data_IF_633874095289
#
_entry.id   IF_633874095289
#
_cell.length_a   1.000
_cell.length_b   1.000
_cell.length_c   1.000
_cell.angle_alpha   90.00
_cell.angle_beta   90.00
_cell.angle_gamma   90.00
#
_symmetry.space_group_name_H-M   'P 1'
#
loop_
_entity.id
_entity.type
_entity.pdbx_description
1 polymer ?
#
# COMPACT_ATOMS: atom_id res chain seq x y z
N UNK A 1 -2.06 -15.93 27.38
CA UNK A 1 -2.44 -16.59 26.13
C UNK A 1 -3.63 -16.09 25.17
N UNK A 2 -2.53 -15.14 24.03
CA UNK A 2 -3.43 -14.79 22.97
C UNK A 2 -3.44 -15.63 21.69
N UNK A 3 -4.26 -15.16 20.88
CA UNK A 3 -4.23 -16.09 19.39
C UNK A 3 -5.17 -14.82 18.87
N UNK A 4 -3.67 -14.55 17.20
CA UNK A 4 -3.51 -14.06 16.38
C UNK A 4 -4.14 -14.66 15.04
N UNK A 5 -5.20 -14.14 14.44
CA UNK A 5 -5.99 -15.31 13.34
C UNK A 5 -5.66 -14.27 11.86
N UNK A 6 -4.83 -15.15 11.32
CA UNK A 6 -4.02 -13.99 10.16
C UNK A 6 -2.63 -13.70 10.38
N UNK A 7 -1.80 -13.92 9.11
CA UNK A 7 -0.52 -13.57 9.26
C UNK A 7 0.10 -13.21 8.12
N UNK A 8 -0.59 -12.22 8.00
CA UNK A 8 -0.53 -10.92 6.90
C UNK A 8 0.34 -10.01 7.44
N UNK A 9 0.67 -8.99 7.13
CA UNK A 9 0.89 -7.42 7.84
C UNK A 9 0.36 -7.12 9.15
N UNK A 10 -0.92 -7.13 9.34
CA UNK A 10 -1.39 -6.76 10.41
C UNK A 10 -1.48 -8.13 11.33
N UNK A 11 -1.33 -9.13 11.04
CA UNK A 11 -1.10 -10.25 11.97
C UNK A 11 0.27 -10.27 12.31
N UNK A 12 1.31 -9.94 11.97
CA UNK A 12 2.58 -10.04 11.92
C UNK A 12 2.99 -9.04 13.07
N UNK A 13 2.71 -7.17 12.52
CA UNK A 13 2.44 -6.61 13.82
C UNK A 13 2.06 -6.74 15.18
N UNK A 14 0.52 -6.92 14.83
CA UNK A 14 0.13 -7.83 16.18
C UNK A 14 1.19 -9.02 17.33
N UNK A 15 1.48 -9.51 15.82
CA UNK A 15 2.31 -11.22 16.68
C UNK A 15 3.84 -10.24 17.57
N UNK A 16 4.42 -9.29 17.30
CA UNK A 16 5.26 -8.22 17.29
C UNK A 16 5.07 -7.30 18.56
N UNK A 17 3.61 -7.11 18.37
CA UNK A 17 3.14 -6.27 19.39
C UNK A 17 3.40 -6.59 21.00
N UNK A 18 2.49 -8.23 21.01
CA UNK A 18 2.24 -8.70 21.92
C UNK A 18 3.28 -9.41 22.30
N UNK A 19 4.50 -9.58 21.85
CA UNK A 19 5.95 -10.69 22.36
C UNK A 19 7.15 -9.54 22.77
N UNK A 20 6.86 -8.15 21.86
CA UNK A 20 7.18 -7.00 22.68
C UNK A 20 6.83 -6.20 23.88
N UNK A 21 5.66 -6.37 24.24
CA UNK A 21 5.07 -5.86 25.07
C UNK A 21 5.27 -5.72 26.81
N UNK A 22 6.22 -6.60 26.65
CA UNK A 22 6.89 -7.21 28.18
C UNK A 22 5.84 -8.20 29.09
N UNK A 23 4.74 -8.35 28.58
CA UNK A 23 3.59 -9.17 29.09
C UNK A 23 3.72 -10.82 29.26
N UNK A 24 4.56 -11.49 30.01
CA UNK A 24 4.55 -12.96 30.25
C UNK A 24 3.79 -13.50 29.32
N UNK A 25 3.06 -14.09 28.25
CA UNK A 25 2.75 -14.26 27.28
C UNK A 25 2.65 -15.15 26.36
N UNK A 26 2.13 -16.49 26.30
CA UNK A 26 1.89 -17.55 25.07
C UNK A 26 1.03 -16.80 23.80
N UNK A 27 1.79 -16.67 22.69
CA UNK A 27 0.83 -16.16 21.47
C UNK A 27 0.96 -17.35 20.38
N UNK A 28 -0.51 -17.44 19.87
CA UNK A 28 -0.26 -18.03 18.77
C UNK A 28 -0.92 -17.79 17.61
N UNK A 29 -0.33 -17.59 16.51
CA UNK A 29 -0.82 -17.28 15.44
C UNK A 29 -1.11 -18.13 14.19
N UNK A 30 -2.27 -18.04 13.92
CA UNK A 30 -2.88 -19.44 12.96
C UNK A 30 -3.13 -18.65 11.88
N UNK A 31 -2.69 -18.90 10.84
CA UNK A 31 -2.86 -18.72 9.31
C UNK A 31 -3.21 -19.90 8.37
N UNK A 32 -4.29 -19.83 6.87
CA UNK A 32 -4.54 -20.77 6.58
C UNK A 32 -3.35 -20.90 4.95
N UNK A 33 -2.45 -19.84 5.26
CA UNK A 33 -1.47 -19.82 4.09
C UNK A 33 -0.48 -21.36 4.76
N UNK A 34 -0.15 -22.10 4.34
CA UNK A 34 0.62 -23.27 4.30
C UNK A 34 1.77 -23.13 4.83
N UNK A 35 2.37 -21.90 5.21
CA UNK A 35 4.03 -20.88 5.74
C UNK A 35 3.48 -19.82 5.37
N UNK A 36 3.12 -19.39 6.81
CA UNK A 36 2.94 -17.53 7.06
C UNK A 36 3.62 -17.08 7.76
N UNK A 37 5.34 -17.85 7.87
CA UNK A 37 6.42 -17.52 8.51
C UNK A 37 7.57 -16.69 7.17
N UNK A 38 6.87 -17.63 5.49
CA UNK A 38 7.68 -17.12 4.22
C UNK A 38 9.14 -18.58 4.42
N UNK A 39 9.67 -18.94 5.17
CA UNK A 39 10.27 -20.15 5.61
C UNK A 39 10.09 -20.67 4.22
N UNK A 40 9.33 -21.26 3.75
CA UNK A 40 9.09 -21.65 2.53
C UNK A 40 8.40 -20.85 1.11
N UNK A 41 9.37 -20.65 0.34
CA UNK A 41 8.80 -20.11 -1.08
C UNK A 41 7.67 -20.69 -1.46
N UNK A 42 6.87 -19.30 -2.07
CA UNK A 42 5.54 -19.70 -2.85
C UNK A 42 6.31 -19.91 -4.46
N UNK A 43 5.57 -21.20 -4.60
CA UNK A 43 6.24 -21.54 -5.95
C UNK A 43 5.26 -21.40 -7.19
N UNK A 44 5.30 -21.44 -8.32
CA UNK A 44 4.58 -22.41 -9.25
C UNK A 44 5.09 -23.65 -9.79
N UNK A 45 4.35 -24.28 -10.73
CA UNK A 45 4.27 -25.66 -10.74
C UNK A 45 5.59 -25.58 -11.50
N UNK A 46 6.58 -24.53 -12.11
CA UNK A 46 7.79 -24.84 -12.32
C UNK A 46 8.31 -24.29 -11.95
N UNK A 47 8.45 -24.07 -10.55
CA UNK A 47 9.79 -23.90 -9.33
C UNK A 47 9.38 -22.44 -9.31
N UNK A 48 9.11 -21.77 -10.38
CA UNK A 48 9.40 -20.32 -10.55
C UNK A 48 8.49 -19.14 -9.00
N UNK A 49 9.55 -18.37 -8.58
CA UNK A 49 8.58 -17.84 -7.50
C UNK A 49 7.87 -16.64 -7.87
N UNK A 50 6.47 -16.98 -6.91
CA UNK A 50 5.30 -16.04 -7.42
C UNK A 50 5.07 -15.72 -5.81
N UNK A 51 4.05 -13.99 -6.16
CA UNK A 51 3.60 -13.55 -5.25
C UNK A 51 2.25 -12.67 -5.53
N UNK A 52 1.56 -12.97 -4.04
CA UNK A 52 -0.05 -12.37 -4.37
C UNK A 52 0.25 -10.50 -4.59
N UNK A 53 0.56 -10.31 -5.87
CA UNK A 53 1.27 -8.85 -6.52
C UNK A 53 2.69 -8.91 -6.42
N UNK A 54 3.17 -7.72 -6.73
CA UNK A 54 4.21 -6.78 -6.19
C UNK A 54 4.57 -5.86 -5.76
N UNK A 55 4.76 -6.02 -4.49
CA UNK A 55 4.97 -4.36 -3.12
C UNK A 55 5.74 -3.36 -3.39
N UNK A 56 5.47 -2.44 -3.79
CA UNK A 56 6.73 -0.92 -3.65
C UNK A 56 6.62 -0.60 -2.15
N UNK A 57 7.73 -0.07 -1.84
CA UNK A 57 8.04 0.75 -0.46
C UNK A 57 8.46 1.85 -0.57
N UNK A 58 7.53 2.75 -0.33
CA UNK A 58 7.84 4.05 -0.34
C UNK A 58 8.79 4.43 0.92
N UNK A 59 9.67 5.65 1.21
CA UNK A 59 10.43 6.41 1.86
C UNK A 59 9.90 6.29 3.03
N UNK A 60 8.72 7.09 3.22
CA UNK A 60 7.84 7.14 3.93
C UNK A 60 7.44 5.85 4.72
N UNK A 61 7.99 4.95 5.27
CA UNK A 61 7.27 3.87 5.63
C UNK A 61 8.17 3.50 7.21
N UNK A 62 8.25 4.71 8.05
CA UNK A 62 8.84 4.57 9.05
C UNK A 62 8.96 3.19 9.66
N UNK A 63 7.58 2.44 9.84
CA UNK A 63 7.22 1.31 10.49
C UNK A 63 8.14 0.23 10.28
N UNK A 64 8.22 0.30 8.65
CA UNK A 64 9.71 -0.87 8.26
C UNK A 64 10.89 -0.88 8.04
N UNK A 65 11.09 0.55 8.12
CA UNK A 65 12.31 0.55 8.47
C UNK A 65 12.90 0.46 9.58
N UNK A 66 12.33 1.22 10.13
CA UNK A 66 12.41 0.89 11.83
C UNK A 66 12.24 -1.02 12.03
N UNK A 67 11.92 -1.01 11.36
CA UNK A 67 11.70 -2.69 11.54
C UNK A 67 12.94 -3.51 10.89
N UNK A 68 13.50 -2.92 9.78
CA UNK A 68 15.02 -3.62 9.66
C UNK A 68 15.86 -3.08 9.95
N UNK A 69 16.36 -1.89 10.77
CA UNK A 69 17.05 -1.56 11.63
C UNK A 69 16.89 -2.28 13.11
N UNK A 70 15.76 -2.82 13.58
CA UNK A 70 15.91 -3.21 14.82
C UNK A 70 16.57 -4.85 14.61
N UNK A 71 15.97 -5.55 13.15
CA UNK A 71 16.10 -6.71 12.97
C UNK A 71 17.97 -6.91 12.42
N UNK A 72 18.64 -5.73 12.29
CA UNK A 72 19.94 -5.68 11.53
C UNK A 72 20.00 -5.93 10.17
N UNK A 73 18.60 -5.41 9.87
CA UNK A 73 18.97 -5.96 8.42
C UNK A 73 19.21 -4.30 7.76
N UNK A 74 20.12 -4.84 6.77
CA UNK A 74 20.81 -3.80 5.38
C UNK A 74 20.13 -3.80 4.41
N UNK A 75 19.25 -2.21 4.80
CA UNK A 75 18.05 -1.93 3.55
C UNK A 75 18.67 -1.99 2.26
N UNK A 76 19.59 -1.60 1.56
CA UNK A 76 20.45 -1.83 0.54
C UNK A 76 20.43 -3.36 -0.24
N UNK A 77 20.62 -4.36 0.97
CA UNK A 77 20.25 -5.62 0.70
C UNK A 77 18.99 -5.97 0.68
N UNK A 78 18.76 -5.52 1.15
CA UNK A 78 16.96 -5.79 1.00
C UNK A 78 16.39 -5.18 0.12
N UNK A 79 16.36 -3.90 -0.05
CA UNK A 79 15.71 -3.24 -1.00
C UNK A 79 16.50 -2.55 -2.47
N UNK A 80 15.97 -2.36 -3.55
CA UNK A 80 16.52 -1.84 -5.07
C UNK A 80 16.48 -0.41 -4.27
N UNK A 81 17.37 0.73 -4.75
CA UNK A 81 17.55 2.24 -5.25
C UNK A 81 15.98 2.40 -5.56
N UNK A 82 16.09 3.51 -5.02
CA UNK A 82 14.52 4.64 -4.94
C UNK A 82 14.17 4.33 -7.33
N UNK A 83 13.06 4.16 -7.43
CA UNK A 83 13.53 3.87 -8.89
C UNK A 83 11.78 4.88 -9.22
N UNK A 84 11.98 5.45 -10.53
CA UNK A 84 11.07 6.03 -11.44
C UNK A 84 10.09 5.31 -11.62
N UNK A 85 8.94 6.12 -12.11
CA UNK A 85 7.72 4.75 -12.87
C UNK A 85 7.44 5.37 -14.31
N UNK A 86 7.15 5.12 -15.42
CA UNK A 86 6.88 4.96 -16.40
C UNK A 86 5.33 5.02 -16.91
N UNK A 87 4.42 6.10 -17.44
CA UNK A 87 2.99 6.09 -17.05
C UNK A 87 2.43 5.65 -18.60
N UNK A 88 2.15 4.49 -19.17
CA UNK A 88 1.72 4.72 -20.47
C UNK A 88 0.29 4.76 -20.57
N UNK A 89 -0.58 5.29 -22.20
CA UNK A 89 -1.53 4.57 -22.67
C UNK A 89 -1.19 4.63 -24.08
N UNK A 90 -3.09 4.27 -24.43
CA UNK A 90 -2.70 3.83 -25.82
C UNK A 90 -2.23 5.25 -27.16
N UNK A 91 -1.91 6.07 -26.63
CA UNK A 91 -0.81 7.06 -27.57
C UNK A 91 0.60 6.56 -26.84
N UNK A 92 0.99 5.91 -26.23
CA UNK A 92 2.24 5.93 -25.86
C UNK A 92 2.94 6.03 -24.60
N UNK A 93 3.84 6.89 -24.12
CA UNK A 93 4.62 7.29 -22.88
C UNK A 93 3.87 8.83 -22.88
N UNK A 94 3.43 8.87 -21.46
CA UNK A 94 2.34 10.01 -20.93
C UNK A 94 3.62 10.61 -20.20
N UNK A 95 3.66 10.07 -19.16
CA UNK A 95 4.52 10.70 -18.17
C UNK A 95 5.80 9.79 -17.48
N UNK A 96 6.87 10.56 -16.95
CA UNK A 96 7.96 9.81 -15.93
C UNK A 96 7.64 10.17 -14.76
N UNK A 97 7.28 9.32 -13.60
CA UNK A 97 7.52 10.40 -12.19
C UNK A 97 8.76 9.75 -11.70
N UNK A 98 9.37 11.43 -11.45
CA UNK A 98 10.56 11.29 -11.03
C UNK A 98 11.19 10.47 -9.82
N UNK A 99 12.40 10.43 -9.19
CA UNK A 99 12.67 10.09 -8.25
C UNK A 99 12.96 11.47 -7.46
N UNK A 100 12.92 11.91 -6.41
CA UNK A 100 12.29 13.31 -6.03
C UNK A 100 13.58 13.65 -5.30
N UNK A 101 14.41 12.53 -5.11
CA UNK A 101 15.43 12.48 -4.43
C UNK A 101 16.64 12.82 -4.95
N UNK A 102 16.58 13.27 -6.01
CA UNK A 102 17.85 12.86 -7.25
C UNK A 102 17.20 14.17 -8.38
N UNK A 103 15.94 14.81 -8.02
CA UNK A 103 15.51 15.66 -8.90
C UNK A 103 16.25 17.23 -8.75
N UNK A 104 17.12 17.29 -10.13
CA UNK A 104 17.37 18.60 -10.18
C UNK A 104 16.74 19.49 -11.07
N UNK A 105 16.64 20.86 -10.99
CA UNK A 105 15.64 21.76 -11.89
C UNK A 105 15.83 21.63 -13.17
N UNK A 106 14.89 21.39 -13.97
CA UNK A 106 14.83 21.55 -15.24
C UNK A 106 15.30 23.27 -15.84
N UNK A 107 15.96 23.16 -16.84
CA UNK A 107 15.80 24.22 -17.62
C UNK A 107 14.79 25.15 -18.11
N UNK A 108 14.14 25.44 -17.26
CA UNK A 108 13.13 26.17 -17.93
C UNK A 108 13.21 27.31 -18.59
N UNK A 109 12.68 27.71 -19.68
CA UNK A 109 12.95 29.18 -19.94
C UNK A 109 11.58 29.81 -19.60
N UNK A 110 11.67 30.66 -18.60
CA UNK A 110 10.54 30.89 -18.10
C UNK A 110 9.98 32.15 -18.99
N UNK A 111 9.18 32.82 -19.56
CA UNK A 111 8.50 33.25 -20.21
C UNK A 111 8.61 34.70 -19.27
N UNK A 112 8.76 36.04 -20.15
CA UNK A 112 9.11 37.24 -19.70
C UNK A 112 8.27 38.11 -18.74
N UNK A 113 6.79 37.56 -18.92
CA UNK A 113 5.96 38.05 -18.32
C UNK A 113 5.82 37.62 -16.93
N UNK A 114 6.50 36.43 -16.39
CA UNK A 114 6.29 35.50 -14.98
C UNK A 114 7.48 36.40 -14.15
N UNK A 115 8.60 36.80 -14.99
CA UNK A 115 9.94 37.29 -14.20
C UNK A 115 9.49 38.28 -13.47
N UNK A 116 8.42 39.04 -14.44
CA UNK A 116 8.14 40.77 -13.80
C UNK A 116 7.36 40.56 -12.56
N UNK A 117 6.88 39.43 -11.99
CA UNK A 117 6.30 39.36 -10.84
C UNK A 117 6.90 39.36 -9.50
N UNK A 118 6.40 40.23 -8.69
CA UNK A 118 7.05 40.46 -7.22
C UNK A 118 6.75 38.60 -6.80
N UNK A 119 8.00 38.50 -6.09
CA UNK A 119 7.96 37.17 -5.44
C UNK A 119 8.36 35.87 -6.40
N UNK A 120 8.22 36.31 -7.45
CA UNK A 120 8.68 35.02 -8.72
C UNK A 120 10.10 35.34 -9.06
N UNK A 121 10.03 36.36 -9.93
CA UNK A 121 11.54 36.42 -10.01
C UNK A 121 13.01 36.38 -9.43
N UNK A 122 12.23 36.10 -7.81
CA UNK A 122 13.68 36.22 -6.50
C UNK A 122 13.41 34.46 -6.55
N UNK A 123 12.08 33.83 -6.60
CA UNK A 123 12.79 32.63 -6.55
C UNK A 123 12.98 31.41 -7.95
N UNK A 124 13.15 32.48 -9.12
CA UNK A 124 13.70 31.73 -9.68
C UNK A 124 14.67 32.43 -10.88
N UNK A 125 15.47 33.29 -9.96
CA UNK A 125 17.07 33.85 -10.22
C UNK A 125 18.02 32.63 -10.94
N UNK A 126 18.09 32.49 -11.61
CA UNK A 126 19.69 31.73 -12.40
C UNK A 126 20.03 30.55 -11.42
N UNK A 127 19.00 29.86 -11.29
CA UNK A 127 18.79 28.20 -10.43
C UNK A 127 19.57 27.32 -11.33
N UNK A 128 20.18 27.59 -12.42
CA UNK A 128 20.60 26.22 -13.33
C UNK A 128 21.64 25.50 -12.78
N UNK A 129 21.59 24.39 -12.68
CA UNK A 129 22.09 23.47 -11.64
C UNK A 129 22.49 22.80 -10.41
N UNK A 130 21.51 24.09 -9.76
CA UNK A 130 21.95 23.81 -8.38
C UNK A 130 21.08 22.88 -7.88
N UNK A 131 21.30 22.22 -6.62
CA UNK A 131 20.23 20.98 -5.89
C UNK A 131 19.24 22.42 -4.96
N UNK A 132 17.89 21.75 -5.54
CA UNK A 132 16.74 22.26 -5.00
C UNK A 132 16.67 22.34 -3.28
N UNK A 133 16.82 24.18 -3.07
CA UNK A 133 16.38 23.70 -1.46
C UNK A 133 15.05 23.39 -1.10
N UNK A 134 14.71 22.59 0.02
CA UNK A 134 13.85 21.69 0.35
C UNK A 134 12.44 23.06 0.44
N UNK A 135 11.29 22.98 -0.83
CA UNK A 135 10.50 23.87 -0.32
C UNK A 135 9.69 23.03 0.55
N UNK A 136 8.67 24.07 1.41
CA UNK A 136 7.89 23.26 2.40
C UNK A 136 6.74 22.60 1.44
N UNK A 137 6.30 21.24 1.72
CA UNK A 137 5.14 20.82 1.04
C UNK A 137 3.76 21.86 1.53
N UNK A 138 3.12 21.98 0.30
CA UNK A 138 2.63 21.16 -0.96
C UNK A 138 3.56 22.02 -1.88
N UNK A 139 4.15 23.62 -1.80
CA UNK A 139 4.73 24.28 -2.61
C UNK A 139 6.03 23.80 -3.38
N UNK A 140 6.67 23.05 -3.15
CA UNK A 140 7.75 21.83 -3.40
C UNK A 140 7.09 21.31 -4.15
N UNK A 141 6.34 20.23 -3.84
CA UNK A 141 5.81 19.26 -4.74
C UNK A 141 5.22 20.10 -6.33
N UNK A 142 4.68 20.64 -5.93
CA UNK A 142 3.92 21.70 -7.42
C UNK A 142 4.98 21.82 -8.30
N UNK A 143 6.04 22.52 -7.77
CA UNK A 143 7.38 23.02 -8.73
C UNK A 143 7.98 21.86 -8.87
N UNK A 144 8.14 20.38 -8.50
CA UNK A 144 8.56 19.43 -8.88
C UNK A 144 7.62 18.67 -9.98
N UNK A 145 6.43 18.87 -9.78
CA UNK A 145 5.59 17.96 -11.00
C UNK A 145 5.42 19.00 -11.95
N UNK A 146 5.59 20.39 -11.87
CA UNK A 146 4.96 21.09 -12.84
C UNK A 146 5.45 20.29 -14.16
N UNK A 147 6.66 20.37 -14.10
CA UNK A 147 7.43 19.90 -15.76
C UNK A 147 6.87 18.37 -16.16
N UNK A 148 6.77 17.34 -15.27
CA UNK A 148 6.66 16.18 -15.55
C UNK A 148 4.80 16.20 -16.58
N UNK A 149 4.16 16.74 -16.47
CA UNK A 149 3.06 16.73 -17.24
C UNK A 149 3.28 17.57 -18.65
N UNK A 150 3.72 16.09 -20.06
CA UNK A 150 4.24 16.00 -20.79
C UNK A 150 2.97 16.97 -21.99
N UNK A 151 1.98 16.12 -21.38
CA UNK A 151 0.75 16.31 -22.27
C UNK A 151 -0.38 17.13 -21.71
N UNK A 152 -0.68 18.08 -20.54
CA UNK A 152 -1.60 18.47 -20.17
C UNK A 152 -1.76 20.27 -20.30
N UNK A 153 -2.86 20.82 -21.17
CA UNK A 153 -2.04 21.98 -21.45
C UNK A 153 -2.37 22.99 -20.19
N UNK A 154 -1.73 24.22 -19.95
CA UNK A 154 -1.70 24.84 -18.40
C UNK A 154 -3.20 25.18 -17.62
N UNK A 155 -3.93 25.59 -18.54
CA UNK A 155 -5.65 26.02 -17.96
C UNK A 155 -5.73 24.25 -17.22
N UNK A 156 -5.55 23.80 -17.80
CA UNK A 156 -6.43 22.13 -17.60
C UNK A 156 -5.91 21.68 -15.52
N UNK A 157 -4.00 22.04 -15.75
CA UNK A 157 -3.39 22.03 -14.98
C UNK A 157 -3.74 23.23 -13.60
N UNK A 158 -3.87 24.07 -14.16
CA UNK A 158 -4.67 25.01 -13.10
C UNK A 158 -6.29 24.93 -12.41
N UNK A 159 -6.61 24.40 -13.13
CA UNK A 159 -8.27 23.63 -12.36
C UNK A 159 -7.38 22.68 -10.89
N UNK A 160 -5.87 22.23 -10.90
CA UNK A 160 -5.48 21.29 -9.67
C UNK A 160 -5.46 22.29 -8.91
N UNK A 161 -5.59 23.76 -8.40
CA UNK A 161 -5.70 24.63 -7.45
C UNK A 161 -7.32 24.25 -6.73
N UNK A 162 -7.89 23.84 -7.07
CA UNK A 162 -9.51 23.70 -6.59
C UNK A 162 -9.11 22.21 -5.75
N UNK A 163 -8.24 21.67 -5.92
CA UNK A 163 -7.99 20.24 -5.35
C UNK A 163 -7.01 19.82 -4.47
N UNK A 164 -6.55 21.55 -4.48
CA UNK A 164 -5.59 21.57 -3.13
C UNK A 164 -6.24 22.11 -1.90
N UNK A 165 -7.17 23.38 -2.30
CA UNK A 165 -8.22 23.75 -1.58
C UNK A 165 -8.90 22.90 -0.78
N UNK A 166 -9.53 21.79 -1.68
CA UNK A 166 -10.42 20.42 -0.74
C UNK A 166 -9.04 19.84 -0.07
N UNK A 167 -7.92 19.43 -0.32
CA UNK A 167 -6.79 18.77 0.30
C UNK A 167 -6.90 19.56 1.79
N UNK A 168 -6.96 20.59 2.17
CA UNK A 168 -6.08 21.76 3.19
C UNK A 168 -7.74 21.71 4.17
N UNK A 169 -9.25 21.73 3.51
CA UNK A 169 -10.27 21.47 4.27
C UNK A 169 -10.82 20.40 4.46
N UNK A 170 -10.41 18.82 3.65
CA UNK A 170 -10.12 18.10 4.41
C UNK A 170 -9.90 17.50 5.50
N UNK A 171 -8.29 17.33 5.24
CA UNK A 171 -7.61 16.51 6.00
C UNK A 171 -6.77 17.74 7.22
N UNK A 172 -6.94 19.20 7.09
CA UNK A 172 -6.66 19.85 8.23
C UNK A 172 -7.94 20.41 9.12
N UNK A 173 -9.28 19.82 8.74
CA UNK A 173 -10.47 19.33 9.47
C UNK A 173 -10.67 18.79 10.41
N UNK A 174 -11.57 18.47 11.04
CA UNK A 174 -11.97 17.91 12.33
C UNK A 174 -12.82 16.19 11.49
N UNK A 175 -12.84 14.96 12.31
CA UNK A 175 -13.40 13.96 11.92
C UNK A 175 -14.73 14.28 11.22
N UNK A 176 -15.92 15.11 11.44
CA UNK A 176 -17.04 15.76 11.12
C UNK A 176 -17.07 16.59 9.35
N UNK A 177 -15.74 16.98 9.07
CA UNK A 177 -15.71 17.38 8.05
C UNK A 177 -15.11 16.12 6.96
N UNK A 178 -14.46 15.57 7.59
CA UNK A 178 -13.64 14.38 6.77
C UNK A 178 -14.78 13.11 6.58
N UNK A 179 -15.89 13.25 7.44
CA UNK A 179 -17.41 12.19 7.38
C UNK A 179 -17.96 12.70 6.09
N UNK A 180 -18.18 14.51 5.73
CA UNK A 180 -18.81 14.34 4.83
C UNK A 180 -17.93 14.45 3.50
N UNK A 181 -16.48 14.54 3.71
CA UNK A 181 -16.00 13.87 2.20
C UNK A 181 -15.85 12.33 2.06
N UNK A 182 -16.11 11.40 3.35
CA UNK A 182 -16.38 10.39 3.38
C UNK A 182 -17.95 10.15 2.53
N UNK A 183 -18.62 10.58 2.99
CA UNK A 183 -19.87 10.25 2.05
C UNK A 183 -19.76 11.05 0.47
N UNK A 184 -19.11 11.34 0.08
CA UNK A 184 -19.28 12.27 -1.51
C UNK A 184 -18.24 11.13 -1.81
N UNK A 185 -18.48 10.89 -3.31
CA UNK A 185 -17.55 10.37 -4.41
C UNK A 185 -16.37 11.30 -4.59
N UNK A 186 -15.34 10.36 -5.30
CA UNK A 186 -14.61 11.50 -5.82
C UNK A 186 -14.74 12.06 -6.89
N UNK A 187 -15.92 11.52 -7.99
CA UNK A 187 -16.31 12.24 -8.72
C UNK A 187 -16.90 13.29 -8.46
N UNK A 188 -17.85 13.76 -7.75
CA UNK A 188 -18.73 14.54 -6.86
C UNK A 188 -17.98 15.82 -6.59
N UNK A 189 -16.80 15.11 -5.78
CA UNK A 189 -15.60 16.24 -5.10
C UNK A 189 -14.32 16.95 -6.33
N UNK A 190 -14.22 16.17 -7.91
CA UNK A 190 -13.97 16.72 -8.83
C UNK A 190 -14.66 17.98 -9.60
N UNK A 191 -15.81 17.66 -9.41
CA UNK A 191 -16.95 18.70 -9.91
C UNK A 191 -17.52 19.63 -8.97
N UNK A 192 -17.39 19.25 -7.83
CA UNK A 192 -17.48 20.96 -6.52
C UNK A 192 -16.27 21.63 -6.46
N UNK A 193 -15.06 21.50 -6.95
CA UNK A 193 -14.11 21.71 -6.84
C UNK A 193 -13.79 22.62 -8.03
N UNK A 194 -14.00 21.73 -9.33
CA UNK A 194 -14.04 22.61 -10.75
C UNK A 194 -12.62 22.43 -11.94
N UNK A 195 -11.98 20.95 -11.27
CA UNK A 195 -11.13 20.02 -12.08
C UNK A 195 -11.81 20.02 -13.29
N UNK A 196 -10.62 20.56 -14.66
CA UNK A 196 -11.24 19.84 -16.16
C UNK A 196 -11.29 18.69 -16.26
N UNK A 197 -12.15 18.32 -16.59
CA UNK A 197 -12.36 17.04 -17.53
C UNK A 197 -11.42 16.55 -18.18
N UNK A 198 -10.54 16.94 -18.93
CA UNK A 198 -9.26 16.76 -19.34
C UNK A 198 -8.23 16.44 -18.34
N UNK A 199 -8.30 17.24 -16.93
CA UNK A 199 -7.41 16.97 -15.91
C UNK A 199 -7.81 15.66 -15.29
N UNK A 200 -8.98 15.43 -14.68
CA UNK A 200 -9.27 14.44 -14.36
C UNK A 200 -8.93 12.92 -15.17
N UNK A 201 -9.74 12.98 -16.51
CA UNK A 201 -9.56 11.52 -17.66
C UNK A 201 -8.18 10.99 -17.86
N UNK A 202 -7.09 12.45 -17.87
CA UNK A 202 -5.78 12.23 -18.56
C UNK A 202 -5.08 11.40 -17.16
N UNK A 203 -4.95 12.68 -16.27
CA UNK A 203 -4.27 12.31 -15.27
C UNK A 203 -4.35 11.79 -13.69
N UNK A 204 -5.66 12.22 -13.10
CA UNK A 204 -5.92 11.89 -11.93
C UNK A 204 -6.82 10.26 -12.08
N UNK A 205 -7.78 10.00 -13.08
CA UNK A 205 -8.64 8.72 -13.01
C UNK A 205 -7.12 7.39 -13.41
N UNK A 206 -6.77 7.95 -13.92
CA UNK A 206 -5.28 6.89 -14.30
C UNK A 206 -4.76 6.51 -12.95
N UNK A 207 -3.92 8.11 -12.32
CA UNK A 207 -3.73 7.63 -10.79
C UNK A 207 -5.06 6.80 -9.82
N UNK A 208 -5.92 6.88 -9.64
CA UNK A 208 -6.81 6.23 -8.36
C UNK A 208 -7.26 4.83 -9.29
N UNK A 209 -7.35 4.74 -10.54
CA UNK A 209 -7.27 3.18 -11.18
C UNK A 209 -6.22 2.31 -10.68
N UNK A 210 -4.68 2.96 -10.40
CA UNK A 210 -3.83 2.04 -10.27
C UNK A 210 -3.29 2.38 -8.55
N UNK A 211 -3.64 3.62 -8.27
CA UNK A 211 -3.58 3.22 -6.72
C UNK A 211 -4.79 2.79 -5.42
N UNK A 212 -5.46 3.10 -6.23
CA UNK A 212 -6.49 2.15 -5.64
C UNK A 212 -7.75 1.67 -6.74
N UNK A 213 -7.89 0.80 -7.32
CA UNK A 213 -8.20 -0.10 -8.23
C UNK A 213 -9.40 -0.06 -8.27
N UNK A 214 -9.65 1.28 -8.42
CA UNK A 214 -11.32 1.94 -8.78
C UNK A 214 -11.05 3.39 -9.38
N UNK A 215 -12.09 3.40 -9.77
CA UNK A 215 -12.91 4.82 -11.06
C UNK A 215 -13.20 5.88 -10.00
N UNK A 216 -12.98 6.86 -9.61
CA UNK A 216 -13.41 7.95 -9.12
C UNK A 216 -15.28 7.96 -8.93
N UNK A 217 -15.45 7.75 -9.47
CA UNK A 217 -17.10 7.41 -9.25
C UNK A 217 -17.83 6.41 -8.28
N UNK A 218 -16.88 5.87 -7.85
CA UNK A 218 -16.38 4.42 -6.57
C UNK A 218 -15.63 4.53 -5.33
N UNK A 219 -14.97 5.47 -5.43
CA UNK A 219 -14.47 6.11 -4.30
C UNK A 219 -14.59 6.87 -3.43
N UNK A 220 -14.78 6.89 -2.23
CA UNK A 220 -14.98 8.22 -1.31
C UNK A 220 -13.73 9.20 -1.84
N UNK A 221 -14.37 10.33 -1.58
CA UNK A 221 -13.56 11.77 -2.05
C UNK A 221 -12.14 11.89 -0.65
N UNK A 222 -12.44 11.36 0.41
CA UNK A 222 -11.99 11.16 1.33
C UNK A 222 -10.56 10.22 1.23
N UNK A 223 -10.64 9.26 0.54
CA UNK A 223 -9.92 8.04 0.52
C UNK A 223 -8.94 8.63 -0.65
N UNK A 224 -9.83 9.63 -1.74
CA UNK A 224 -9.31 10.00 -2.70
C UNK A 224 -8.33 11.25 -2.21
N UNK A 225 -8.49 12.05 -1.84
CA UNK A 225 -7.79 13.15 -0.81
C UNK A 225 -6.87 12.38 -0.01
N UNK A 226 -7.00 11.55 0.38
CA UNK A 226 -5.72 10.96 1.59
C UNK A 226 -4.67 10.46 -0.19
N UNK A 227 -5.11 9.77 -0.63
CA UNK A 227 -4.27 9.00 -2.04
C UNK A 227 -3.51 10.43 -2.33
N UNK A 228 -4.10 11.55 -3.16
CA UNK A 228 -3.79 12.65 -3.64
C UNK A 228 -2.81 13.46 -2.87
N UNK A 229 -3.16 13.47 -1.35
CA UNK A 229 -2.42 14.10 -0.50
C UNK A 229 -0.77 13.43 -0.82
N UNK A 230 -1.01 11.83 -0.64
CA UNK A 230 0.95 11.76 -0.47
C UNK A 230 1.56 11.70 -2.18
N UNK A 231 0.51 11.94 -3.11
CA UNK A 231 1.03 11.95 -4.65
C UNK A 231 1.20 13.52 -4.79
N UNK A 232 0.92 14.34 -4.34
CA UNK A 232 0.88 15.91 -4.60
C UNK A 232 1.31 16.46 -3.65
N UNK A 233 1.31 16.21 -2.41
CA UNK A 233 1.59 17.56 -1.17
C UNK A 233 2.48 16.85 -0.54
N UNK A 234 2.71 15.50 -0.06
CA UNK A 234 3.72 14.99 0.84
C UNK A 234 5.07 15.68 0.01
N UNK A 235 6.01 15.67 1.49
CA UNK A 235 7.43 15.69 1.29
C UNK A 235 7.65 15.42 -0.54
N UNK A 236 8.82 16.18 -1.13
CA UNK A 236 9.31 15.86 -2.31
C UNK A 236 9.98 14.25 -2.83
N UNK A 237 10.43 13.86 -1.58
CA UNK A 237 11.05 12.38 -1.28
C UNK A 237 9.96 11.16 -1.50
N UNK A 238 8.60 11.90 -0.29
CA UNK A 238 7.85 10.74 -0.46
C UNK A 238 7.45 9.67 -1.18
N UNK A 239 7.36 10.03 -2.77
CA UNK A 239 6.82 9.17 -3.79
C UNK A 239 8.15 8.57 -4.16
N UNK A 240 9.62 8.37 -3.33
CA UNK A 240 10.55 7.33 -3.56
C UNK A 240 10.13 6.45 -3.34
N UNK A 241 9.82 5.06 -4.44
CA UNK A 241 9.19 3.73 -4.27
C UNK A 241 10.90 2.92 -4.85
N UNK A 242 11.33 1.65 -3.72
CA UNK A 242 12.06 1.03 -3.95
C UNK A 242 10.99 -0.64 -3.98
N UNK A 243 11.68 -0.92 -4.18
CA UNK A 243 11.24 -2.61 -4.43
C UNK A 243 12.14 -3.54 -3.37
N UNK A 244 11.82 -5.04 -3.58
CA UNK A 244 12.24 -5.95 -2.97
C UNK A 244 13.60 -6.48 -3.56
N UNK A 245 15.02 -6.46 -3.25
CA UNK A 245 15.74 -6.70 -4.68
C UNK A 245 16.34 -8.32 -4.53
N UNK A 246 15.93 -9.01 -3.60
CA UNK A 246 16.22 -10.50 -3.83
C UNK A 246 15.20 -11.51 -3.34
N UNK A 247 14.53 -12.23 -3.91
CA UNK A 247 13.41 -13.11 -2.91
C UNK A 247 12.21 -12.36 -3.41
N UNK A 248 11.37 -12.47 -2.23
CA UNK A 248 10.26 -11.36 -1.95
C UNK A 248 9.87 -11.02 -0.70
N UNK A 249 9.02 -10.86 -0.36
CA UNK A 249 8.50 -9.64 1.21
C UNK A 249 8.63 -10.97 1.90
N UNK A 250 8.29 -12.46 1.58
CA UNK A 250 8.03 -13.32 2.78
C UNK A 250 9.09 -13.67 3.45
N UNK A 251 10.20 -14.05 2.17
CA UNK A 251 11.86 -14.72 2.92
C UNK A 251 12.59 -13.28 3.19
N UNK A 252 12.28 -11.97 2.40
CA UNK A 252 13.32 -10.98 2.86
C UNK A 252 13.46 -10.11 4.25
N UNK A 253 11.79 -10.25 4.58
CA UNK A 253 11.08 -9.61 5.66
C UNK A 253 10.29 -10.48 6.52
N UNK A 254 9.52 -11.09 6.92
CA UNK A 254 8.62 -12.10 7.27
C UNK A 254 9.55 -12.89 7.97
N UNK A 255 10.43 -13.84 7.28
CA UNK A 255 11.36 -14.52 8.08
C UNK A 255 11.99 -14.10 9.05
N UNK A 256 12.93 -12.75 8.76
CA UNK A 256 13.87 -12.70 9.24
C UNK A 256 13.19 -12.38 11.07
N UNK A 257 11.46 -11.65 10.85
CA UNK A 257 10.95 -11.54 11.74
C UNK A 257 10.29 -12.46 12.63
N UNK A 258 10.06 -13.48 11.94
CA UNK A 258 9.41 -14.48 12.60
C UNK A 258 9.93 -15.40 13.40
N UNK A 259 11.48 -15.41 12.88
CA UNK A 259 12.80 -16.46 13.57
C UNK A 259 12.81 -15.54 14.80
N UNK A 260 12.92 -14.40 14.64
CA UNK A 260 13.49 -13.57 15.63
C UNK A 260 12.53 -13.40 17.27
N UNK A 261 11.19 -13.22 16.26
CA UNK A 261 10.56 -13.45 17.45
C UNK A 261 9.93 -14.91 17.87
N UNK A 262 9.85 -16.14 17.30
CA UNK A 262 10.10 -17.46 17.68
C UNK A 262 11.16 -17.53 18.54
N UNK A 263 12.57 -17.50 18.18
CA UNK A 263 13.85 -17.13 19.41
C UNK A 263 14.03 -16.68 20.41
N UNK A 264 13.13 -15.73 20.50
CA UNK A 264 13.12 -14.82 21.61
C UNK A 264 11.78 -14.68 22.50
N UNK A 265 10.36 -15.44 21.97
CA UNK A 265 9.71 -15.55 22.92
C UNK A 265 8.56 -16.41 22.59
N UNK A 266 7.60 -16.72 23.69
CA UNK A 266 6.53 -17.79 23.05
C UNK A 266 5.95 -18.03 22.13
N UNK A 267 6.21 -17.74 20.80
CA UNK A 267 5.56 -17.89 20.08
C UNK A 267 5.08 -19.10 19.23
N UNK A 268 3.82 -19.45 19.10
CA UNK A 268 3.81 -20.61 18.51
C UNK A 268 3.08 -20.23 17.16
N UNK A 269 3.45 -20.23 15.36
CA UNK A 269 3.06 -20.26 14.12
C UNK A 269 1.95 -21.71 13.96
N UNK A 270 0.58 -21.75 13.57
CA UNK A 270 0.10 -23.17 12.64
C UNK A 270 -0.04 -22.09 11.58
N UNK A 271 0.74 -22.25 10.54
CA UNK A 271 0.60 -22.85 9.07
C UNK A 271 -0.56 -23.89 8.67
N UNK A 272 -1.15 -23.36 7.38
CA UNK A 272 -2.53 -23.93 6.75
C UNK A 272 -3.59 -24.56 8.38
N UNK A 273 -3.92 -23.34 8.89
CA UNK A 273 -4.88 -23.93 9.52
C UNK A 273 -5.88 -22.71 9.29
N UNK A 274 -7.03 -23.29 9.44
CA UNK A 274 -8.67 -21.87 8.82
C UNK A 274 -9.12 -22.39 10.23
N UNK A 275 -9.26 -21.04 10.78
CA UNK A 275 -10.21 -20.21 11.77
C UNK A 275 -11.63 -20.30 11.26
N UNK A 276 -12.17 -21.19 12.23
CA UNK A 276 -13.17 -21.08 11.64
C UNK A 276 -14.54 -20.65 12.79
N UNK A 277 -14.24 -20.80 13.90
CA UNK A 277 -15.35 -20.09 15.03
C UNK A 277 -14.57 -19.42 16.36
N UNK A 278 -15.10 -18.19 17.15
CA UNK A 278 -14.71 -17.94 18.17
C UNK A 278 -15.85 -17.62 18.95
N UNK A 279 -15.75 -18.28 20.22
CA UNK A 279 -16.68 -18.32 20.89
C UNK A 279 -16.49 -16.74 22.05
N UNK A 280 -17.87 -16.37 22.09
CA UNK A 280 -17.38 -15.10 23.99
C UNK A 280 -18.34 -15.54 24.28
N UNK A 281 -18.20 -15.90 25.55
CA UNK A 281 -19.14 -15.68 26.82
C UNK A 281 -18.97 -14.70 27.63
N UNK A 282 -19.99 -14.59 28.44
CA UNK A 282 -20.08 -13.47 29.78
C UNK A 282 -19.33 -13.63 31.00
N UNK A 283 -18.27 -12.52 31.51
CA UNK A 283 -17.71 -12.65 32.48
C UNK A 283 -18.62 -13.56 33.86
N UNK A 284 -18.06 -14.22 34.74
CA UNK A 284 -19.26 -14.16 36.25
C UNK A 284 -19.33 -12.90 37.26
N UNK A 285 -18.08 -11.54 36.96
CA UNK A 285 -18.24 -10.35 37.53
C UNK A 285 -18.93 -9.14 36.82
N UNK A 286 -19.75 -9.81 35.97
CA UNK A 286 -20.52 -8.55 35.00
C UNK A 286 -20.53 -8.64 33.55
N UNK A 287 -21.73 -8.19 32.83
CA UNK A 287 -21.68 -7.79 31.31
C UNK A 287 -20.83 -7.78 30.04
N UNK A 288 -19.43 -7.70 30.59
CA UNK A 288 -18.41 -7.65 29.68
C UNK A 288 -18.09 -9.49 28.70
N UNK A 289 -18.00 -9.19 27.68
CA UNK A 289 -17.62 -10.64 26.75
C UNK A 289 -15.97 -10.72 26.70
N UNK A 290 -15.87 -11.97 27.01
CA UNK A 290 -14.34 -12.55 26.80
C UNK A 290 -14.97 -13.36 26.04
N UNK A 291 -13.75 -13.26 24.77
CA UNK A 291 -13.26 -14.95 24.22
C UNK A 291 -12.86 -16.19 24.97
N UNK A 292 -13.54 -16.88 25.31
CA UNK A 292 -13.27 -18.65 25.73
C UNK A 292 -12.52 -19.88 24.86
N UNK A 293 -13.08 -19.66 23.54
CA UNK A 293 -12.75 -20.66 22.73
C UNK A 293 -12.20 -19.98 21.10
N UNK A 294 -11.25 -20.33 21.16
CA UNK A 294 -10.75 -20.46 19.30
C UNK A 294 -10.53 -21.91 18.62
N UNK A 295 -11.97 -22.11 17.73
CA UNK A 295 -11.75 -23.41 17.09
C UNK A 295 -11.09 -23.19 15.91
N UNK A 296 -10.17 -23.75 15.30
CA UNK A 296 -9.91 -24.04 13.70
C UNK A 296 -9.05 -25.48 13.33
N UNK A 297 -9.44 -25.56 12.08
CA UNK A 297 -9.37 -26.82 11.16
C UNK A 297 -8.03 -26.86 10.33
N UNK A 298 -7.08 -27.68 10.67
CA UNK A 298 -5.71 -28.34 10.37
C UNK A 298 -6.02 -28.57 8.80
N UNK A 299 -4.08 -28.78 8.77
CA UNK A 299 -4.13 -29.67 7.34
C UNK A 299 -4.68 -30.63 6.93
N UNK A 300 -4.76 -31.61 8.29
CA UNK A 300 -5.55 -33.16 7.85
C UNK A 300 -6.89 -32.72 8.22
N UNK A 301 -7.71 -31.71 7.94
CA UNK A 301 -9.31 -31.32 8.50
C UNK A 301 -9.70 -32.16 9.38
N UNK A 302 -8.84 -32.13 11.11
CA UNK A 302 -9.06 -32.31 12.04
C UNK A 302 -9.55 -31.00 12.60
N UNK A 303 -10.63 -30.92 13.36
CA UNK A 303 -11.30 -29.31 14.08
C UNK A 303 -10.57 -29.38 15.84
N UNK A 304 -9.83 -28.60 15.61
CA UNK A 304 -9.08 -28.71 16.84
C UNK A 304 -9.61 -27.25 17.63
N UNK A 305 -9.53 -26.98 19.33
CA UNK A 305 -9.58 -25.49 19.41
C UNK A 305 -8.21 -24.69 20.62
N UNK A 306 -8.21 -24.04 20.43
CA UNK A 306 -7.67 -23.08 21.95
C UNK A 306 -8.47 -22.48 22.53
N UNK A 307 -8.77 -23.07 24.12
CA UNK A 307 -9.32 -23.05 25.04
C UNK A 307 -8.19 -21.94 26.22
N UNK A 308 -9.11 -21.08 26.78
CA UNK A 308 -9.01 -20.41 28.01
C UNK A 308 -7.96 -18.88 27.49
N UNK A 309 -8.62 -18.31 26.62
CA UNK A 309 -7.80 -17.21 25.49
C UNK A 309 -7.75 -15.86 26.22
N UNK A 310 -6.86 -15.40 26.76
CA UNK A 310 -6.86 -13.86 27.37
C UNK A 310 -7.19 -12.95 26.24
N UNK A 311 -7.18 -12.72 24.83
CA UNK A 311 -7.70 -11.90 23.53
C UNK A 311 -7.49 -12.68 22.71
N UNK A 312 -8.08 -12.17 21.49
CA UNK A 312 -8.10 -12.76 20.25
C UNK A 312 -7.89 -11.36 19.55
N UNK A 313 -7.11 -11.53 18.56
CA UNK A 313 -6.85 -10.80 17.55
C UNK A 313 -7.12 -10.67 16.08
N UNK A 314 -7.83 -10.02 15.62
CA UNK A 314 -8.39 -10.60 13.85
C UNK A 314 -7.56 -9.71 13.07
N UNK A 315 -6.79 -10.71 12.79
CA UNK A 315 -5.96 -9.62 11.48
C UNK A 315 -6.46 -10.31 9.92
N UNK A 316 -7.66 -10.50 9.94
CA UNK A 316 -8.28 -11.23 8.45
C UNK A 316 -8.72 -10.26 7.46
N UNK A 317 -8.24 -10.14 6.14
CA UNK A 317 -8.63 -9.58 4.78
C UNK A 317 -10.74 -9.76 4.94
N UNK A 318 -11.44 -8.89 4.59
CA UNK A 318 -12.60 -8.97 4.12
C UNK A 318 -13.35 -10.62 4.24
N UNK A 319 -12.93 -11.24 3.65
CA UNK A 319 -13.41 -12.64 3.15
C UNK A 319 -12.89 -13.65 4.49
N UNK A 320 -12.16 -13.05 4.88
CA UNK A 320 -11.87 -14.15 6.49
C UNK A 320 -12.82 -13.75 7.42
N UNK A 321 -13.03 -12.23 7.40
CA UNK A 321 -14.34 -11.23 8.79
C UNK A 321 -15.41 -12.13 8.51
N UNK A 322 -15.62 -12.15 7.35
CA UNK A 322 -17.09 -12.61 7.27
C UNK A 322 -17.27 -14.12 7.12
N UNK A 323 -15.94 -14.72 7.29
CA UNK A 323 -16.26 -16.22 7.21
C UNK A 323 -16.35 -16.43 8.43
N UNK A 324 -15.66 -16.15 9.56
CA UNK A 324 -15.46 -16.17 11.27
C UNK A 324 -16.62 -15.74 11.71
N UNK A 325 -16.99 -14.36 11.59
CA UNK A 325 -18.10 -13.35 12.12
C UNK A 325 -19.23 -14.54 11.77
N UNK A 326 -19.32 -14.63 10.40
CA UNK A 326 -20.45 -15.06 10.05
C UNK A 326 -20.53 -17.02 10.54
N UNK A 327 -19.68 -17.89 11.42
CA UNK A 327 -19.73 -18.98 11.96
C UNK A 327 -19.48 -18.79 13.21
N UNK A 328 -19.68 -17.37 14.07
CA UNK A 328 -19.26 -16.93 15.24
C UNK A 328 -20.81 -16.34 15.93
N UNK A 329 -21.69 -16.86 16.24
CA UNK A 329 -23.02 -16.12 16.63
C UNK A 329 -23.04 -15.16 18.00
N UNK A 330 -22.04 -15.13 18.75
CA UNK A 330 -21.47 -14.63 19.77
C UNK A 330 -20.86 -12.98 18.96
N UNK A 331 -20.06 -13.08 18.64
CA UNK A 331 -19.11 -12.12 17.67
C UNK A 331 -20.16 -11.38 16.59
N UNK A 332 -21.01 -12.15 16.11
CA UNK A 332 -22.31 -11.53 15.06
C UNK A 332 -22.99 -10.56 15.55
N UNK A 333 -23.38 -10.79 16.85
CA UNK A 333 -24.17 -9.61 17.64
C UNK A 333 -23.60 -8.65 17.78
N UNK A 334 -22.42 -8.51 17.83
CA UNK A 334 -21.81 -6.85 18.59
C UNK A 334 -21.51 -6.60 16.98
N UNK A 335 -22.23 -5.36 16.82
CA UNK A 335 -22.31 -4.02 15.59
C UNK A 335 -20.80 -3.90 15.44
N UNK A 336 -19.92 -4.21 15.87
CA UNK A 336 -18.46 -3.93 15.51
C UNK A 336 -17.79 -4.98 14.56
N UNK A 337 -18.31 -6.33 15.17
CA UNK A 337 -17.67 -7.34 13.56
C UNK A 337 -18.90 -7.50 13.16
N UNK A 338 -20.12 -7.40 13.36
CA UNK A 338 -20.85 -7.31 11.88
C UNK A 338 -20.59 -5.85 10.77
N UNK A 339 -20.41 -4.98 11.39
CA UNK A 339 -20.06 -3.96 10.52
C UNK A 339 -18.77 -4.34 9.67
N UNK A 340 -17.72 -4.51 10.51
CA UNK A 340 -16.58 -5.19 9.65
C UNK A 340 -16.60 -6.03 9.16
N UNK A 341 -17.42 -7.73 8.79
CA UNK A 341 -17.88 -8.36 8.10
C UNK A 341 -18.59 -8.34 6.98
N UNK A 342 -19.64 -6.93 7.10
CA UNK A 342 -19.90 -6.58 6.16
C UNK A 342 -19.55 -5.84 4.93
N UNK A 343 -17.88 -4.97 5.01
CA UNK A 343 -17.20 -5.06 3.86
C UNK A 343 -16.71 -5.56 2.96
N UNK A 344 -16.52 -5.06 1.78
CA UNK A 344 -16.17 -5.97 0.45
C UNK A 344 -15.07 -5.69 0.29
N UNK A 345 -14.47 -6.58 -0.14
CA UNK A 345 -12.63 -6.01 -1.12
C UNK A 345 -13.10 -5.90 -2.18
N UNK A 346 -12.17 -5.27 -2.93
CA UNK A 346 -11.87 -5.16 -4.57
C UNK A 346 -10.88 -6.23 -4.71
N UNK A 347 -11.45 -6.81 -6.21
CA UNK A 347 -10.30 -8.30 -6.93
C UNK A 347 -9.81 -7.32 -7.51
N UNK A 348 -8.47 -7.94 -7.18
CA UNK A 348 -7.34 -7.49 -8.23
C UNK A 348 -6.72 -9.15 -8.79
N UNK A 349 -6.25 -9.13 -9.76
CA UNK A 349 -5.10 -9.75 -10.62
C UNK A 349 -3.79 -9.69 -10.51
N UNK A 350 -3.36 -10.42 -9.69
CA UNK A 350 -1.83 -10.64 -10.42
C UNK A 350 -1.38 -12.03 -11.34
N UNK A 351 -0.24 -11.04 -11.90
CA UNK A 351 0.10 -12.21 -13.20
C UNK A 351 2.01 -12.20 -13.18
N UNK A 352 2.74 -13.42 -12.99
CA UNK A 352 3.93 -13.13 -12.90
C UNK A 352 4.48 -13.84 -15.01
N UNK A 353 4.55 -13.26 -15.86
CA UNK A 353 5.12 -13.56 -17.20
C UNK A 353 6.70 -14.03 -17.45
N UNK A 354 6.96 -15.16 -17.69
CA UNK A 354 8.49 -15.29 -18.14
C UNK A 354 8.52 -15.14 -19.55
N UNK A 355 9.10 -14.67 -20.35
CA UNK A 355 9.38 -14.07 -21.70
C UNK A 355 10.94 -15.00 -21.83
N UNK A 356 10.66 -15.56 -23.34
CA UNK A 356 12.07 -16.42 -23.79
C UNK A 356 13.36 -15.08 -23.73
N UNK A 357 13.31 -13.50 -24.02
CA UNK A 357 13.82 -12.60 -24.12
C UNK A 357 13.62 -11.65 -23.13
N UNK A 358 14.71 -11.08 -23.17
CA UNK A 358 14.60 -9.52 -21.92
C UNK A 358 13.92 -8.52 -22.89
N UNK A 359 12.64 -8.02 -22.22
CA UNK A 359 11.69 -7.20 -22.60
C UNK A 359 12.65 -5.41 -22.22
N UNK A 360 12.85 -4.56 -23.55
CA UNK A 360 13.63 -3.36 -22.47
C UNK A 360 12.52 -2.72 -22.27
N UNK A 361 12.69 -2.04 -21.31
CA UNK A 361 11.80 -0.67 -20.75
C UNK A 361 12.54 0.53 -20.47
N UNK A 362 11.75 1.75 -20.26
CA UNK A 362 12.72 3.10 -19.77
C UNK A 362 12.83 2.67 -18.36
N UNK A 363 12.11 2.49 -17.72
CA UNK A 363 12.27 2.18 -16.34
C UNK A 363 11.64 0.60 -16.47
N UNK A 364 11.98 0.06 -14.88
CA UNK A 364 11.60 -1.02 -14.59
C UNK A 364 10.44 -1.01 -13.82
N UNK A 365 10.05 -0.27 -13.13
CA UNK A 365 8.29 0.22 -12.41
C UNK A 365 7.62 0.89 -13.79
N UNK A 366 6.09 0.60 -14.15
CA UNK A 366 5.27 0.65 -15.45
C UNK A 366 4.09 0.84 -14.61
N UNK A 367 3.28 1.82 -15.20
CA UNK A 367 1.92 2.06 -14.81
C UNK A 367 1.29 2.22 -16.14
N UNK A 368 -0.31 1.26 -16.21
CA UNK A 368 -0.82 1.23 -17.43
C UNK A 368 -2.10 1.67 -17.42
N UNK A 369 -3.21 2.56 -18.16
CA UNK A 369 -4.23 2.47 -18.27
C UNK A 369 -5.00 3.29 -19.55
N UNK A 370 -6.03 3.17 -19.87
CA UNK A 370 -7.49 3.64 -20.94
C UNK A 370 -6.90 2.65 -22.29
N UNK A 371 -6.38 1.76 -21.87
CA UNK A 371 -6.16 0.38 -22.86
C UNK A 371 -7.70 -0.32 -22.58
N UNK A 372 -8.84 -0.17 -24.51
CA UNK A 372 -9.71 -0.97 -24.38
C UNK A 372 -10.09 -2.04 -23.61
N UNK A 373 -8.89 -2.94 -23.71
CA UNK A 373 -8.96 -4.26 -22.80
C UNK A 373 -8.99 -3.79 -21.58
N UNK A 374 -8.73 -2.90 -21.17
CA UNK A 374 -8.63 -3.18 -19.24
C UNK A 374 -9.94 -2.89 -19.03
N UNK A 375 -11.06 -2.78 -20.17
CA UNK A 375 -12.73 -2.19 -19.73
C UNK A 375 -12.53 -1.37 -18.76
N UNK A 376 -12.37 -0.50 -18.36
CA UNK A 376 -12.06 0.65 -17.46
C UNK A 376 -11.15 0.49 -16.30
N UNK A 377 -10.56 -0.82 -16.20
CA UNK A 377 -9.33 -0.66 -14.95
C UNK A 377 -7.79 -0.23 -15.35
N UNK A 378 -6.84 0.16 -14.61
CA UNK A 378 -5.95 0.30 -14.71
C UNK A 378 -4.59 -0.94 -14.05
N UNK A 379 -3.35 -0.60 -14.36
CA UNK A 379 -2.60 -1.93 -13.67
C UNK A 379 -1.45 -1.10 -13.69
N UNK A 380 -0.40 -1.66 -13.37
CA UNK A 380 1.27 -1.79 -12.96
C UNK A 380 1.68 -3.09 -13.87
N UNK A 381 2.90 -3.06 -14.14
CA UNK A 381 3.43 -3.61 -14.66
C UNK A 381 4.79 -3.75 -14.12
N UNK A 382 6.19 -4.72 -13.80
CA UNK A 382 7.11 -4.96 -13.61
C UNK A 382 8.27 -5.51 -14.18
N UNK A 383 9.06 -5.36 -14.54
CA UNK A 383 10.37 -5.89 -15.26
C UNK A 383 11.45 -6.35 -13.59
N UNK A 384 10.92 -7.52 -13.37
CA UNK A 384 11.28 -7.74 -12.21
C UNK A 384 12.82 -8.73 -12.54
N UNK A 385 13.54 -8.91 -13.26
CA UNK A 385 14.88 -9.14 -14.23
C UNK A 385 15.81 -7.91 -14.34
N UNK A 386 15.14 -6.73 -13.94
CA UNK A 386 15.88 -4.88 -14.21
C UNK A 386 15.91 -5.01 -12.19
N UNK A 387 14.89 -4.91 -11.92
CA UNK A 387 14.29 -5.26 -10.17
C UNK A 387 15.46 -5.79 -9.67
N UNK A 388 15.58 -6.94 -9.59
CA UNK A 388 16.36 -7.64 -9.13
C UNK A 388 17.45 -8.77 -9.63
N UNK A 389 17.76 -8.10 -10.74
CA UNK A 389 18.49 -8.84 -12.07
C UNK A 389 17.89 -10.21 -12.27
N UNK A 390 18.85 -10.33 -13.15
CA UNK A 390 18.24 -11.74 -13.87
C UNK A 390 19.05 -13.29 -13.27
N UNK A 391 19.17 -13.41 -12.12
CA UNK A 391 19.61 -14.46 -11.70
C UNK A 391 18.89 -16.20 -11.91
N UNK A 392 19.40 -17.11 -11.60
CA UNK A 392 18.97 -18.47 -11.25
C UNK A 392 17.65 -18.51 -10.32
N UNK A 393 17.90 -17.72 -9.31
CA UNK A 393 16.21 -17.65 -8.55
C UNK A 393 15.01 -17.63 -9.11
N UNK A 394 15.29 -15.98 -10.03
CA UNK A 394 14.15 -15.75 -10.72
C UNK A 394 13.80 -16.66 -11.50
N UNK A 395 14.16 -17.47 -12.18
CA UNK A 395 14.07 -18.58 -13.23
C UNK A 395 13.69 -19.96 -12.11
N UNK A 396 13.69 -20.35 -11.23
CA UNK A 396 13.20 -21.55 -10.44
C UNK A 396 14.66 -22.34 -10.62
N UNK A 397 15.77 -21.96 -10.93
CA UNK A 397 17.03 -22.31 -11.00
C UNK A 397 18.42 -22.57 -10.23
#
# INVERSE_FOLDING_TARGET
>A
KYVIVGGGWGGWGAAKALCESGADCDVTLIDALPDPTGATPYLSPTGKPVEAGTRGFWMDYPNINALCDQLGLDQNEVFTPYTNSSFYSPDGLEATAPVFSETKFPELEVPEALRSLPFVGDLLGDVSGRAVPSLPSPLGQIVATFPLFERVPLADRASMAGLLLATIDCLGGDEEVQRKYDRMTGQELFLRFGLSERLVNDFVKPTLLVGLFKPPEELSALVVMELLYYYALAHQDSFDVRWIKNGTVADSLILPLAEELQGKYNLEVLGGCRVGEIELERTAEGDKLTATRVSYTDPAGRRLSVNGVDGVVLALGCKGMESVVRSSPSLARLPVFSNAASLRGIDVISCRLWFDKVVKTRTPANVFSRFGALRGAGGTFFMLDQLQGNGPELWGE
#
